data_IF_835775232464
#
_entry.id   IF_835775232464
#
_cell.length_a   1.000
_cell.length_b   1.000
_cell.length_c   1.000
_cell.angle_alpha   90.00
_cell.angle_beta   90.00
_cell.angle_gamma   90.00
#
_symmetry.space_group_name_H-M   'P 1'
#
loop_
_entity.id
_entity.type
_entity.pdbx_description
1 polymer ?
#
# COMPACT_ATOMS: atom_id res chain seq x y z
N UNK A 1 15.03 -50.56 -15.69
CA UNK A 1 15.55 -49.30 -16.06
C UNK A 1 14.90 -48.03 -16.82
N UNK A 2 14.12 -48.45 -17.67
CA UNK A 2 13.40 -47.48 -18.64
C UNK A 2 12.43 -46.79 -17.58
N UNK A 3 11.63 -47.43 -16.89
CA UNK A 3 10.35 -46.70 -16.15
C UNK A 3 10.85 -45.94 -14.77
N UNK A 4 12.31 -45.71 -14.11
CA UNK A 4 13.22 -45.18 -13.81
C UNK A 4 13.64 -44.09 -14.17
N UNK A 5 14.15 -43.65 -15.40
CA UNK A 5 14.72 -42.78 -16.53
C UNK A 5 13.05 -41.84 -16.58
N UNK A 6 11.87 -42.11 -16.89
CA UNK A 6 10.59 -41.40 -17.07
C UNK A 6 10.34 -41.05 -16.20
N UNK A 7 10.10 -41.49 -14.20
CA UNK A 7 9.91 -40.81 -13.29
C UNK A 7 11.25 -39.77 -13.05
N UNK A 8 12.60 -39.93 -13.32
CA UNK A 8 13.23 -38.60 -13.05
C UNK A 8 13.31 -38.26 -14.29
N UNK A 9 13.18 -37.99 -15.26
CA UNK A 9 13.11 -36.87 -16.57
C UNK A 9 11.73 -35.99 -15.90
N UNK A 10 10.62 -36.52 -15.92
CA UNK A 10 9.42 -36.19 -15.25
C UNK A 10 9.99 -35.37 -13.75
N UNK A 11 10.26 -35.56 -13.03
CA UNK A 11 10.74 -34.47 -11.86
C UNK A 11 11.63 -33.54 -12.30
N UNK A 12 12.31 -33.76 -12.61
CA UNK A 12 13.86 -32.40 -13.38
C UNK A 12 12.69 -31.32 -14.70
N UNK A 13 12.01 -31.76 -15.27
CA UNK A 13 11.22 -31.10 -15.82
C UNK A 13 10.07 -30.03 -14.81
N UNK A 14 9.52 -30.72 -13.83
CA UNK A 14 8.88 -30.12 -12.53
C UNK A 14 9.65 -29.48 -11.57
N UNK A 15 11.43 -29.43 -11.56
CA UNK A 15 11.92 -28.52 -10.86
C UNK A 15 12.51 -27.56 -11.80
N UNK A 16 12.28 -27.63 -12.95
CA UNK A 16 12.70 -26.88 -13.92
C UNK A 16 11.78 -25.52 -14.20
N UNK A 17 10.68 -25.55 -14.48
CA UNK A 17 9.15 -25.11 -14.35
C UNK A 17 9.25 -24.42 -13.25
N UNK A 18 9.21 -24.89 -11.77
CA UNK A 18 8.99 -24.71 -10.98
C UNK A 18 9.93 -23.46 -10.22
N UNK A 19 11.28 -23.80 -10.68
CA UNK A 19 12.41 -22.53 -10.15
C UNK A 19 12.23 -21.41 -11.51
N UNK A 20 11.44 -21.71 -12.73
CA UNK A 20 11.14 -20.10 -13.65
C UNK A 20 10.08 -19.71 -13.32
N UNK A 21 9.73 -20.46 -12.71
CA UNK A 21 8.32 -19.71 -11.95
C UNK A 21 8.54 -19.01 -11.03
N UNK A 22 8.98 -19.24 -9.79
CA UNK A 22 9.88 -18.65 -8.84
C UNK A 22 10.18 -17.56 -9.58
N UNK A 23 10.90 -17.07 -10.19
CA UNK A 23 12.17 -16.19 -10.60
C UNK A 23 11.37 -15.75 -11.46
N UNK A 24 10.48 -16.00 -11.93
CA UNK A 24 9.73 -14.73 -12.83
C UNK A 24 8.29 -13.93 -11.60
N UNK A 25 7.87 -14.36 -10.96
CA UNK A 25 7.67 -13.57 -9.59
C UNK A 25 8.46 -12.61 -8.88
N UNK A 26 9.24 -13.09 -8.64
CA UNK A 26 10.18 -12.01 -8.02
C UNK A 26 10.26 -10.87 -8.83
N UNK A 27 10.72 -10.91 -10.24
CA UNK A 27 10.75 -9.83 -11.62
C UNK A 27 9.77 -9.26 -11.26
N UNK A 28 8.81 -9.70 -11.29
CA UNK A 28 7.21 -8.97 -11.41
C UNK A 28 7.47 -7.79 -10.47
N UNK A 29 7.52 -8.42 -8.95
CA UNK A 29 7.14 -7.46 -7.72
C UNK A 29 8.58 -6.47 -7.75
N UNK A 30 9.48 -6.79 -7.90
CA UNK A 30 11.06 -5.99 -8.29
C UNK A 30 10.17 -5.15 -9.18
N UNK A 31 9.90 -5.39 -10.61
CA UNK A 31 9.45 -4.67 -11.74
C UNK A 31 8.36 -3.59 -10.95
N UNK A 32 7.58 -3.90 -10.13
CA UNK A 32 6.48 -3.21 -9.87
C UNK A 32 6.77 -2.00 -8.73
N UNK A 33 7.88 -2.19 -7.94
CA UNK A 33 8.33 -1.64 -7.22
C UNK A 33 9.07 -0.46 -7.73
N UNK A 34 9.77 -0.66 -9.10
CA UNK A 34 10.62 0.38 -9.77
C UNK A 34 9.42 1.72 -10.51
N UNK A 35 8.48 0.78 -11.09
CA UNK A 35 7.34 1.31 -11.08
C UNK A 35 6.23 2.58 -10.50
N UNK A 36 6.48 2.03 -9.24
CA UNK A 36 5.79 2.70 -8.01
C UNK A 36 6.58 3.67 -7.45
N UNK A 37 8.10 3.65 -7.63
CA UNK A 37 8.40 4.67 -7.49
C UNK A 37 8.56 5.65 -8.55
N UNK A 38 8.28 5.58 -9.66
CA UNK A 38 8.09 6.53 -10.86
C UNK A 38 7.06 7.22 -10.50
N UNK A 39 6.07 6.56 -10.41
CA UNK A 39 4.54 6.89 -9.98
C UNK A 39 4.59 7.77 -8.98
N UNK A 40 5.53 7.63 -7.76
CA UNK A 40 5.23 8.26 -6.71
C UNK A 40 6.03 9.88 -7.33
N UNK A 41 7.09 10.09 -8.12
CA UNK A 41 7.65 11.37 -8.42
C UNK A 41 5.97 11.76 -9.66
N UNK A 42 5.10 10.93 -10.42
CA UNK A 42 3.92 11.20 -11.03
C UNK A 42 2.97 12.42 -10.08
N UNK A 43 2.81 11.62 -8.92
CA UNK A 43 2.28 12.37 -8.29
C UNK A 43 2.53 14.41 -8.25
N UNK A 44 3.67 14.55 -7.88
CA UNK A 44 4.02 16.09 -7.68
C UNK A 44 3.57 16.75 -8.96
N UNK A 45 3.98 16.13 -10.27
CA UNK A 45 3.44 16.72 -11.58
C UNK A 45 1.65 16.62 -11.49
N UNK A 46 1.25 15.87 -11.19
CA UNK A 46 -0.59 15.60 -11.16
C UNK A 46 -1.56 16.60 -10.20
N UNK A 47 -0.84 16.66 -8.90
CA UNK A 47 -1.84 17.24 -8.03
C UNK A 47 -0.82 18.47 -7.34
N UNK A 48 1.05 18.52 -7.36
CA UNK A 48 1.60 19.02 -6.75
C UNK A 48 1.56 20.87 -6.86
N UNK A 49 0.63 20.98 -7.58
CA UNK A 49 0.18 22.51 -8.05
C UNK A 49 -0.79 23.08 -6.87
N UNK A 50 -1.61 22.35 -6.56
CA UNK A 50 -2.59 22.50 -5.77
C UNK A 50 -2.94 21.49 -4.26
N UNK A 51 -1.70 21.31 -4.09
CA UNK A 51 -1.72 19.90 -2.41
C UNK A 51 -0.51 19.54 -1.87
N UNK A 52 -0.81 19.89 -0.84
CA UNK A 52 0.80 19.46 0.06
C UNK A 52 0.65 17.75 0.00
N UNK A 53 2.14 17.11 -0.90
CA UNK A 53 1.76 15.60 -0.90
C UNK A 53 2.88 15.41 0.04
N UNK A 54 2.69 14.27 0.97
CA UNK A 54 3.30 13.39 1.78
C UNK A 54 3.37 11.83 1.59
N UNK A 55 4.47 10.89 2.05
CA UNK A 55 4.40 9.31 1.48
C UNK A 55 5.00 9.20 2.96
N UNK A 56 4.41 8.62 3.81
CA UNK A 56 5.05 7.95 5.14
C UNK A 56 5.01 6.51 5.40
N UNK A 57 5.51 5.55 6.05
CA UNK A 57 4.91 4.70 6.57
C UNK A 57 4.63 4.51 7.69
N UNK A 58 3.80 3.86 7.86
CA UNK A 58 2.81 3.34 9.36
C UNK A 58 3.10 1.89 9.49
N UNK A 59 2.73 1.52 11.39
CA UNK A 59 2.80 0.29 11.43
C UNK A 59 1.14 -0.05 11.90
N UNK A 60 0.99 -1.34 10.68
CA UNK A 60 -0.14 -1.41 10.88
C UNK A 60 0.24 -2.75 11.76
N UNK A 61 -1.48 -3.73 11.76
CA UNK A 61 -1.19 -4.69 13.10
C UNK A 61 0.05 -5.74 12.41
N UNK A 62 0.33 -6.16 13.59
CA UNK A 62 1.51 -7.37 13.49
C UNK A 62 0.69 -8.57 12.44
N UNK A 63 1.15 -9.34 12.12
CA UNK A 63 1.13 -10.31 11.01
C UNK A 63 0.25 -11.11 11.80
N UNK A 64 -0.87 -12.10 11.42
CA UNK A 64 -1.86 -12.65 12.42
C UNK A 64 -0.71 -14.19 12.23
N UNK A 65 0.34 -15.05 11.66
CA UNK A 65 1.26 -15.98 11.64
C UNK A 65 2.37 -15.61 11.83
N UNK A 66 3.07 -14.98 12.97
CA UNK A 66 4.18 -14.86 13.55
C UNK A 66 5.33 -16.14 13.28
N UNK A 67 5.91 -16.67 12.77
CA UNK A 67 7.14 -17.70 12.84
C UNK A 67 7.61 -17.33 13.60
N UNK A 68 8.52 -16.12 14.44
CA UNK A 68 9.40 -16.16 15.58
C UNK A 68 9.11 -14.97 16.45
N UNK A 69 8.51 -15.21 17.19
CA UNK A 69 7.72 -14.40 18.09
C UNK A 69 9.43 -13.69 19.08
N UNK A 70 10.40 -14.32 19.07
CA UNK A 70 11.54 -13.91 19.86
C UNK A 70 12.80 -13.48 19.06
N UNK A 71 12.62 -13.29 17.74
CA UNK A 71 13.26 -12.52 16.51
C UNK A 71 13.35 -10.81 16.52
N UNK A 72 14.32 -10.33 16.06
CA UNK A 72 13.91 -9.44 15.65
C UNK A 72 12.93 -8.19 15.40
N UNK A 73 12.56 -9.34 14.76
CA UNK A 73 11.37 -8.59 13.28
C UNK A 73 10.28 -9.61 13.69
N UNK A 74 9.97 -9.80 15.05
CA UNK A 74 8.92 -11.01 15.92
C UNK A 74 8.18 -9.36 15.89
N UNK A 75 6.33 -9.88 16.02
CA UNK A 75 5.62 -9.26 16.28
C UNK A 75 5.53 -7.87 15.38
N UNK A 76 6.87 -7.84 14.70
CA UNK A 76 6.66 -6.32 14.00
C UNK A 76 5.61 -6.10 13.21
N UNK A 77 5.28 -4.55 13.45
CA UNK A 77 4.20 -4.25 12.73
C UNK A 77 4.76 -4.73 11.16
N UNK A 78 3.55 -4.54 10.36
CA UNK A 78 3.60 -3.89 8.40
C UNK A 78 3.42 -2.94 8.49
N UNK A 79 4.86 -2.98 7.50
CA UNK A 79 5.10 -1.03 6.92
C UNK A 79 4.13 -0.77 6.45
N UNK A 80 2.99 -0.01 6.55
CA UNK A 80 1.84 0.12 5.46
C UNK A 80 2.48 1.74 5.32
N UNK A 81 2.80 1.75 3.88
CA UNK A 81 2.94 3.14 3.26
C UNK A 81 1.56 3.72 2.83
N UNK A 82 1.35 5.05 3.23
CA UNK A 82 0.35 5.85 3.34
C UNK A 82 0.99 7.40 2.70
N UNK A 83 -0.18 7.55 1.65
CA UNK A 83 -0.38 8.33 0.95
C UNK A 83 -1.04 9.77 2.00
N UNK A 84 -0.62 10.98 1.97
CA UNK A 84 -1.25 12.71 2.69
C UNK A 84 -1.50 13.38 1.42
N UNK A 85 -2.57 13.99 1.35
CA UNK A 85 -2.68 15.22 0.33
C UNK A 85 -3.21 16.34 1.37
N UNK A 86 -2.69 17.52 1.76
CA UNK A 86 -3.10 18.59 2.42
C UNK A 86 -3.13 19.30 1.22
N UNK A 87 -4.32 20.00 1.02
CA UNK A 87 -4.75 21.32 0.22
C UNK A 87 -4.12 22.43 0.41
N UNK A 88 -3.12 23.26 -0.49
CA UNK A 88 -2.32 24.62 -0.28
C UNK A 88 -3.11 26.01 0.32
N UNK A 89 -4.60 25.58 -0.14
CA UNK A 89 -5.23 27.02 0.23
C UNK A 89 -5.78 26.78 2.30
N UNK A 90 -5.25 25.39 2.71
CA UNK A 90 -5.63 25.15 4.27
C UNK A 90 -5.60 26.71 4.85
N UNK A 91 -5.97 27.10 5.48
CA UNK A 91 -6.20 27.85 6.45
C UNK A 91 -6.14 27.56 8.28
N UNK A 92 -4.25 27.71 9.09
CA UNK A 92 -4.05 26.50 9.94
C UNK A 92 -5.15 26.37 11.29
N UNK A 93 -5.50 27.48 11.11
CA UNK A 93 -6.46 28.02 12.37
C UNK A 93 -7.59 27.55 12.07
N UNK A 94 -8.24 26.99 10.67
CA UNK A 94 -9.67 26.43 10.62
C UNK A 94 -9.29 24.42 10.70
N UNK A 95 -10.26 23.96 10.74
CA UNK A 95 -10.44 22.36 10.39
C UNK A 95 -11.19 21.95 8.99
N UNK A 96 -10.46 20.81 8.42
CA UNK A 96 -10.90 20.34 7.11
C UNK A 96 -11.59 19.09 6.82
N UNK A 97 -12.48 18.55 6.50
CA UNK A 97 -12.50 17.58 6.33
C UNK A 97 -12.01 16.51 5.51
N UNK A 98 -11.78 14.99 6.52
CA UNK A 98 -10.84 14.30 5.66
C UNK A 98 -11.44 13.00 5.00
N UNK A 99 -11.35 12.79 3.71
CA UNK A 99 -11.25 11.53 3.29
C UNK A 99 -9.99 10.39 3.15
N UNK A 100 -10.44 9.46 3.81
CA UNK A 100 -9.96 8.18 3.54
C UNK A 100 -10.19 7.47 2.41
N UNK A 101 -9.12 7.32 1.42
CA UNK A 101 -9.35 6.78 -0.16
C UNK A 101 -8.52 5.49 -0.28
N UNK A 102 -8.95 4.60 0.03
CA UNK A 102 -8.10 2.88 0.01
C UNK A 102 -8.21 2.95 -1.52
N UNK A 103 -7.28 2.05 -2.29
CA UNK A 103 -7.35 1.77 -3.94
C UNK A 103 -8.10 0.66 -3.57
N UNK A 104 -8.63 0.32 -4.90
CA UNK A 104 -9.92 -0.79 -4.98
C UNK A 104 -8.83 -2.12 -5.29
N UNK A 105 -9.42 -3.28 -5.44
CA UNK A 105 -8.44 -4.72 -5.91
C UNK A 105 -7.67 -5.24 -4.61
N UNK A 106 -7.93 -6.34 -4.51
CA UNK A 106 -7.04 -6.99 -3.24
C UNK A 106 -5.59 -6.78 -3.56
N UNK A 107 -5.11 -6.74 -4.90
CA UNK A 107 -3.54 -7.01 -5.36
C UNK A 107 -3.38 -5.71 -6.73
N UNK A 108 -3.50 -4.29 -5.95
CA UNK A 108 -3.35 -3.17 -6.71
C UNK A 108 -2.33 -2.28 -5.76
N UNK A 109 -2.59 -1.11 -5.97
CA UNK A 109 -1.70 0.35 -5.48
C UNK A 109 -2.66 1.80 -5.77
N UNK A 110 -2.47 2.42 -4.90
CA UNK A 110 -2.92 3.79 -5.29
C UNK A 110 -1.33 4.53 -5.74
N UNK A 111 -1.88 4.69 -7.00
CA UNK A 111 -1.44 5.69 -8.30
C UNK A 111 -1.73 6.48 -8.42
N UNK A 112 -1.59 6.85 -10.12
CA UNK A 112 -1.62 8.10 -10.47
C UNK A 112 -2.86 8.31 -11.24
N UNK A 113 -3.48 7.51 -11.41
CA UNK A 113 -4.56 6.63 -12.13
C UNK A 113 -5.88 7.34 -11.46
N UNK A 114 -5.60 7.49 -9.78
CA UNK A 114 -6.47 8.23 -8.98
C UNK A 114 -6.62 9.57 -8.69
N UNK A 115 -5.42 10.30 -9.77
CA UNK A 115 -5.10 11.78 -9.67
C UNK A 115 -6.29 13.04 -9.62
N UNK A 116 -6.92 12.08 -11.13
CA UNK A 116 -8.23 13.37 -10.62
C UNK A 116 -9.33 13.19 -9.82
N UNK A 117 -9.75 12.10 -8.92
CA UNK A 117 -10.17 12.21 -7.93
C UNK A 117 -9.64 13.42 -6.70
N UNK A 118 -8.19 12.77 -6.44
CA UNK A 118 -7.63 13.61 -5.29
C UNK A 118 -7.36 15.16 -5.79
N UNK A 119 -7.35 16.06 -7.27
CA UNK A 119 -7.66 16.68 -7.59
C UNK A 119 -8.68 17.45 -7.10
N UNK A 120 -9.58 16.76 -7.71
CA UNK A 120 -11.66 17.35 -6.86
C UNK A 120 -11.55 17.41 -5.86
N UNK A 121 -11.12 16.38 -4.90
CA UNK A 121 -11.35 16.27 -3.69
C UNK A 121 -10.33 17.55 -2.66
N UNK A 122 -9.49 17.59 -3.30
CA UNK A 122 -8.25 19.07 -2.98
C UNK A 122 -8.78 19.82 -2.88
N UNK A 123 -9.51 20.42 -4.69
CA UNK A 123 -10.27 21.47 -5.26
C UNK A 123 -11.15 21.87 -4.26
N UNK A 124 -12.38 21.12 -3.57
CA UNK A 124 -13.24 20.94 -2.68
C UNK A 124 -12.25 21.24 -1.30
N UNK A 125 -11.46 21.73 -0.76
CA UNK A 125 -11.26 21.74 0.47
C UNK A 125 -10.86 20.38 1.16
N UNK A 126 -10.88 19.48 0.56
CA UNK A 126 -10.47 18.15 1.71
C UNK A 126 -9.51 17.83 1.73
N UNK A 127 -9.11 17.09 3.03
CA UNK A 127 -7.65 16.15 3.27
C UNK A 127 -8.12 14.72 2.77
N UNK A 128 -7.20 14.34 2.13
CA UNK A 128 -7.25 12.99 1.48
C UNK A 128 -5.79 12.28 1.73
N UNK A 129 -6.26 11.04 2.80
CA UNK A 129 -5.07 10.09 2.80
C UNK A 129 -5.72 8.03 2.44
N UNK A 130 -4.38 7.99 1.69
CA UNK A 130 -4.51 6.66 1.25
C UNK A 130 -3.34 5.60 1.90
N UNK A 131 -3.90 4.63 2.31
CA UNK A 131 -2.95 3.35 2.77
C UNK A 131 -2.87 2.14 1.20
N UNK A 132 -1.74 2.07 1.49
CA UNK A 132 -1.03 1.08 0.61
C UNK A 132 -1.44 -0.02 1.94
N UNK A 133 -2.38 -0.65 1.95
CA UNK A 133 -2.59 -1.95 2.65
C UNK A 133 -1.79 -3.05 2.65
N UNK A 134 -1.88 -3.88 3.13
CA UNK A 134 -1.18 -5.26 3.34
C UNK A 134 -1.84 -5.93 1.79
N UNK A 135 -0.83 -6.41 0.69
CA UNK A 135 -1.43 -6.80 -0.12
C UNK A 135 -1.52 -5.98 -1.39
N UNK A 136 -1.00 -4.64 -1.09
CA UNK A 136 -0.50 -3.70 -1.94
C UNK A 136 0.55 -4.29 -3.15
N UNK A 137 0.48 -3.77 -4.29
CA UNK A 137 1.45 -4.21 -5.32
C UNK A 137 2.66 -2.86 -5.46
N UNK A 138 3.75 -3.11 -5.70
CA UNK A 138 4.45 -1.81 -5.61
C UNK A 138 5.50 -1.58 -4.30
N UNK A 139 5.36 -2.67 -3.25
CA UNK A 139 6.26 -2.90 -1.81
C UNK A 139 7.05 -4.38 -1.80
N UNK A 140 7.10 -4.88 -3.08
CA UNK A 140 7.77 -6.14 -2.87
C UNK A 140 6.81 -7.10 -2.25
N UNK A 141 7.44 -8.43 -2.47
CA UNK A 141 6.54 -10.12 -2.30
C UNK A 141 5.92 -9.97 -0.54
N UNK A 142 6.94 -9.28 0.01
CA UNK A 142 5.94 -9.60 1.95
C UNK A 142 5.18 -8.75 1.69
N UNK A 143 4.68 -7.59 1.30
CA UNK A 143 3.87 -7.14 1.69
C UNK A 143 2.16 -7.49 0.46
N UNK A 144 2.50 -8.26 -0.77
CA UNK A 144 2.23 -8.61 -1.32
C UNK A 144 1.61 -10.08 -0.74
N UNK A 145 1.88 -10.76 -0.10
CA UNK A 145 1.40 -12.22 0.59
C UNK A 145 1.16 -11.91 1.67
N UNK A 146 1.04 -10.80 2.31
CA UNK A 146 0.38 -10.37 3.70
C UNK A 146 -1.16 -9.99 3.80
N UNK A 147 -1.65 -10.38 2.58
CA UNK A 147 -3.32 -9.70 2.25
C UNK A 147 -3.97 -11.05 3.36
N UNK A 148 -4.95 -11.02 3.76
CA UNK A 148 -5.74 -11.80 4.70
C UNK A 148 -7.11 -11.70 4.28
N UNK A 149 -7.45 -11.15 3.26
CA UNK A 149 -8.86 -10.61 2.51
C UNK A 149 -10.04 -10.56 3.48
N UNK A 150 -10.12 -9.55 3.77
CA UNK A 150 -11.43 -8.93 4.70
C UNK A 150 -11.03 -8.43 6.52
N UNK A 151 -9.74 -8.70 6.70
CA UNK A 151 -9.25 -8.43 8.18
C UNK A 151 -8.15 -7.73 7.93
N UNK A 152 -7.29 -7.93 8.32
CA UNK A 152 -5.91 -6.56 8.83
C UNK A 152 -5.86 -5.94 7.56
N UNK A 153 -6.13 -5.66 6.99
CA UNK A 153 -5.97 -4.74 5.64
C UNK A 153 -6.79 -3.80 5.98
N UNK A 154 -8.09 -4.00 6.41
CA UNK A 154 -8.79 -2.75 7.32
C UNK A 154 -8.03 -2.10 8.14
N UNK A 155 -7.65 -2.67 8.98
CA UNK A 155 -6.75 -2.36 10.23
C UNK A 155 -5.97 -1.21 9.53
N UNK A 156 -5.31 -1.79 8.35
CA UNK A 156 -3.74 -0.78 7.50
C UNK A 156 -4.67 0.26 7.09
N UNK A 157 -6.32 0.57 7.02
CA UNK A 157 -6.81 2.07 6.29
C UNK A 157 -6.95 1.98 7.56
N UNK A 158 -7.59 2.03 8.45
CA UNK A 158 -8.03 2.81 9.76
C UNK A 158 -6.94 3.01 10.05
N UNK A 159 -5.22 2.82 9.86
CA UNK A 159 -4.45 3.26 11.05
C UNK A 159 -3.84 4.34 10.35
N UNK A 160 -4.18 4.77 9.16
CA UNK A 160 -3.64 5.77 8.24
C UNK A 160 -4.86 6.78 8.54
N UNK A 161 -6.32 6.55 8.92
CA UNK A 161 -7.29 7.71 9.41
C UNK A 161 -6.72 8.05 10.77
N UNK A 162 -6.59 7.06 11.73
CA UNK A 162 -5.80 7.76 13.08
C UNK A 162 -4.77 8.47 12.91
N UNK A 163 -3.75 8.23 12.56
CA UNK A 163 -2.89 8.74 12.27
C UNK A 163 -2.86 10.26 11.28
N UNK A 164 -3.99 10.43 10.98
CA UNK A 164 -4.31 11.67 10.55
C UNK A 164 -4.95 12.71 11.50
N UNK A 165 -5.66 12.11 12.28
CA UNK A 165 -6.70 12.48 13.35
C UNK A 165 -5.48 13.29 14.55
N UNK A 166 -4.67 12.24 14.87
CA UNK A 166 -3.79 12.25 16.04
C UNK A 166 -2.70 13.49 15.63
N UNK A 167 -2.24 13.45 14.62
CA UNK A 167 -1.23 14.04 14.30
C UNK A 167 -1.29 15.34 13.60
N UNK A 168 -2.35 16.17 12.90
CA UNK A 168 -2.58 17.37 11.98
C UNK A 168 -3.78 17.95 12.66
N UNK A 169 -3.80 18.56 13.63
CA UNK A 169 -4.38 20.00 13.67
C UNK A 169 -5.71 20.14 13.16
N UNK A 170 -5.32 20.21 12.15
CA UNK A 170 -5.85 21.24 10.71
C UNK A 170 -7.57 20.22 10.55
N UNK A 171 -7.43 18.66 11.29
CA UNK A 171 -8.28 17.31 10.44
C UNK A 171 -9.42 18.08 11.46
N UNK A 172 -10.61 17.85 10.50
CA UNK A 172 -11.67 17.33 11.77
C UNK A 172 -12.02 15.84 12.01
N UNK A 173 -12.01 15.53 13.25
CA UNK A 173 -12.43 14.52 13.54
C UNK A 173 -13.59 14.05 13.58
N UNK A 174 -14.81 15.02 13.20
CA UNK A 174 -15.99 14.50 13.16
C UNK A 174 -16.75 15.19 12.02
N UNK A 175 -15.65 15.04 10.99
CA UNK A 175 -16.58 15.06 9.50
C UNK A 175 -15.10 14.32 8.66
N UNK A 176 -15.07 12.98 8.25
CA UNK A 176 -13.97 12.24 8.35
C UNK A 176 -15.39 11.04 7.46
N UNK A 177 -15.03 10.86 6.01
CA UNK A 177 -15.71 10.14 5.09
C UNK A 177 -14.52 8.68 4.54
N UNK A 178 -14.86 7.68 4.02
CA UNK A 178 -14.30 6.64 3.20
C UNK A 178 -14.98 6.73 2.19
N UNK A 179 -14.22 6.63 0.88
CA UNK A 179 -14.72 6.54 -0.31
C UNK A 179 -13.77 5.60 -1.88
#
# INVERSE_FOLDING_TARGET
MKTLLKHLSCFCLFFIFGANYAIAQNYQHDFDQVVKKVDDLLWYEKVGDIAHIDKVYLCGPARWKEANPTGMSAGNELKVWTYIFIPKSVDPDKKYPLIVLPHSGVHADFNTYYAHIVRELIAQEYIVVSAEYRGSTGYGKATYDNIDYGGLENEDVYVSRNYMVENFDIVDANRIGIM
#
